data_IF_167841815680
#
_entry.id   IF_167841815680
#
_cell.length_a   1.000
_cell.length_b   1.000
_cell.length_c   1.000
_cell.angle_alpha   90.00
_cell.angle_beta   90.00
_cell.angle_gamma   90.00
#
_symmetry.space_group_name_H-M   'P 1'
#
loop_
_entity.id
_entity.type
_entity.pdbx_description
1 polymer ?
#
# COMPACT_ATOMS: atom_id res chain seq x y z
N UNK A 1 -3.26 21.04 18.54
CA UNK A 1 -3.53 20.37 17.81
C UNK A 1 -4.06 18.87 18.55
N UNK A 2 -5.66 18.05 18.12
CA UNK A 2 -5.48 17.40 18.94
C UNK A 2 -4.87 15.99 18.20
N UNK A 3 -4.04 14.88 19.16
CA UNK A 3 -3.12 13.93 18.25
C UNK A 3 -4.28 12.98 17.87
N UNK A 4 -3.74 12.20 16.51
CA UNK A 4 -4.67 11.25 16.70
C UNK A 4 -4.55 9.99 16.98
N UNK A 5 -5.39 9.05 17.27
CA UNK A 5 -5.45 7.89 18.23
C UNK A 5 -3.91 7.05 18.09
N UNK A 6 -3.21 7.22 16.67
CA UNK A 6 -2.43 6.40 16.38
C UNK A 6 -0.81 7.30 17.10
N UNK A 7 -1.00 8.27 17.59
CA UNK A 7 0.29 9.20 17.80
C UNK A 7 0.59 9.06 19.56
N UNK A 8 1.95 8.77 19.50
CA UNK A 8 2.16 9.24 20.63
C UNK A 8 3.11 10.61 21.10
N UNK A 9 4.21 10.62 19.96
CA UNK A 9 4.38 11.99 20.12
C UNK A 9 4.24 13.27 18.92
N UNK A 10 2.83 13.88 19.41
CA UNK A 10 2.49 14.60 18.34
C UNK A 10 3.03 15.52 17.92
N UNK A 11 4.19 16.59 18.70
CA UNK A 11 4.77 17.59 18.64
C UNK A 11 6.15 17.42 17.47
N UNK A 12 5.80 15.85 17.20
CA UNK A 12 7.65 15.32 16.45
C UNK A 12 7.13 15.73 14.98
N UNK A 13 7.64 15.80 14.50
CA UNK A 13 7.71 15.53 12.59
C UNK A 13 7.90 14.08 12.23
N UNK A 14 6.72 13.57 11.32
CA UNK A 14 8.04 12.04 11.14
C UNK A 14 8.12 10.96 11.91
N UNK A 15 6.77 10.70 12.95
CA UNK A 15 6.66 10.27 13.87
C UNK A 15 6.82 8.69 13.37
N UNK A 16 7.66 7.72 13.95
CA UNK A 16 6.85 6.36 13.58
C UNK A 16 5.88 5.66 14.42
N UNK A 17 4.58 5.77 14.02
CA UNK A 17 3.74 5.44 15.04
C UNK A 17 3.31 3.45 15.19
N UNK A 18 3.52 2.77 14.32
CA UNK A 18 3.63 1.88 14.46
C UNK A 18 5.03 0.87 14.88
N UNK A 19 5.77 0.03 13.55
CA UNK A 19 6.81 -0.35 13.40
C UNK A 19 8.58 0.82 13.49
N UNK A 20 9.30 0.70 14.05
CA UNK A 20 10.51 1.24 14.09
C UNK A 20 11.35 0.88 12.82
N UNK A 21 10.99 -0.49 12.51
CA UNK A 21 11.83 -0.76 11.16
C UNK A 21 11.41 0.18 9.73
N UNK A 22 12.43 0.87 9.38
CA UNK A 22 12.27 1.04 7.68
C UNK A 22 12.83 0.11 6.50
N UNK A 23 12.53 -1.30 7.07
CA UNK A 23 12.34 -2.30 6.51
C UNK A 23 14.36 -2.24 5.85
N UNK A 24 14.28 -3.52 4.67
CA UNK A 24 15.69 -3.46 4.49
C UNK A 24 16.93 -2.41 4.63
N UNK A 25 18.56 -3.08 4.99
CA UNK A 25 19.30 -1.73 3.93
C UNK A 25 19.61 -2.59 2.65
N UNK A 26 19.10 -3.82 2.12
CA UNK A 26 20.09 -4.46 0.78
C UNK A 26 19.57 -3.66 -0.06
N UNK A 27 20.21 -3.49 -1.30
CA UNK A 27 20.33 -2.98 -2.41
C UNK A 27 19.51 -3.75 -3.47
N UNK A 28 20.03 -4.71 -2.83
CA UNK A 28 19.00 -6.51 -3.64
C UNK A 28 17.45 -6.38 -3.32
N UNK A 29 16.88 -5.80 -2.32
CA UNK A 29 15.63 -5.38 -1.65
C UNK A 29 14.88 -4.38 -2.11
N UNK A 30 14.16 -4.23 -2.98
CA UNK A 30 13.29 -2.63 -2.92
C UNK A 30 13.23 -1.58 -1.78
N UNK A 31 13.42 -2.19 -0.69
CA UNK A 31 12.49 -0.83 0.05
C UNK A 31 14.14 -0.60 0.44
N UNK A 32 15.35 -1.44 -0.01
CA UNK A 32 17.19 -1.29 0.34
C UNK A 32 17.32 -0.13 -0.77
N UNK A 33 16.74 -0.10 -1.93
CA UNK A 33 17.43 0.34 -3.24
C UNK A 33 16.79 1.84 -2.92
N UNK A 34 15.72 1.91 -2.84
CA UNK A 34 14.98 3.23 -2.76
C UNK A 34 15.44 4.01 -1.69
N UNK A 35 16.12 3.39 -0.66
CA UNK A 35 16.84 4.52 0.62
C UNK A 35 17.98 5.15 -0.18
N UNK A 36 18.51 4.08 -0.98
CA UNK A 36 20.45 4.32 -1.90
C UNK A 36 19.76 5.47 -2.80
N UNK A 37 18.66 5.42 -3.69
CA UNK A 37 18.10 6.40 -4.09
C UNK A 37 18.19 8.00 -3.46
N UNK A 38 17.46 7.73 -1.79
CA UNK A 38 16.89 9.18 -1.46
C UNK A 38 17.89 9.48 -0.62
N UNK A 39 18.93 9.05 -0.59
CA UNK A 39 20.15 9.01 0.11
C UNK A 39 21.18 9.97 -0.99
N UNK A 40 20.96 9.45 -2.38
CA UNK A 40 22.28 10.27 -3.34
C UNK A 40 21.15 11.73 -4.08
N UNK A 41 19.71 11.63 -3.21
CA UNK A 41 18.89 12.77 -3.75
C UNK A 41 19.06 13.51 -1.95
N UNK A 42 19.36 13.52 -1.31
CA UNK A 42 20.51 14.34 -0.29
C UNK A 42 19.14 14.35 1.25
N UNK A 43 18.20 12.97 1.08
CA UNK A 43 16.78 13.41 1.72
C UNK A 43 17.22 13.33 3.27
N UNK A 44 16.85 14.38 4.03
CA UNK A 44 16.63 14.22 5.36
C UNK A 44 16.00 12.85 6.29
N UNK A 45 15.05 12.27 5.61
CA UNK A 45 15.25 11.38 6.66
C UNK A 45 16.02 10.35 6.58
N UNK A 46 16.79 9.87 5.68
CA UNK A 46 18.02 8.88 5.16
C UNK A 46 19.04 9.46 6.31
N UNK A 47 19.33 10.64 6.69
CA UNK A 47 19.75 11.36 7.43
C UNK A 47 19.73 11.07 9.04
N UNK A 48 18.21 11.27 8.98
CA UNK A 48 17.67 11.34 10.66
C UNK A 48 17.86 9.60 10.88
N UNK A 49 17.20 8.90 10.25
CA UNK A 49 17.67 7.30 10.15
C UNK A 49 18.48 6.81 10.65
N UNK A 50 19.95 7.44 9.72
CA UNK A 50 21.41 6.99 10.07
C UNK A 50 22.25 7.40 11.39
N UNK A 51 21.55 8.59 11.48
CA UNK A 51 22.15 9.19 13.11
C UNK A 51 20.98 8.59 14.66
N UNK A 52 20.21 7.81 14.24
CA UNK A 52 19.61 7.18 15.29
C UNK A 52 19.10 5.55 14.83
N UNK A 53 20.15 5.23 14.09
CA UNK A 53 20.13 3.45 14.04
C UNK A 53 20.09 2.79 15.13
N UNK A 54 19.20 2.23 15.49
CA UNK A 54 19.12 0.87 16.10
C UNK A 54 19.90 -0.69 15.51
N UNK A 55 20.11 -1.55 16.41
CA UNK A 55 20.64 -2.79 16.16
C UNK A 55 19.42 -3.45 15.38
N UNK A 56 19.45 -4.07 14.45
CA UNK A 56 18.23 -4.87 13.85
C UNK A 56 17.91 -5.72 12.38
N UNK A 57 19.88 -6.51 12.32
CA UNK A 57 19.95 -7.31 11.36
C UNK A 57 19.98 -6.64 10.17
N UNK A 58 19.85 -6.84 9.40
CA UNK A 58 19.42 -6.41 7.78
C UNK A 58 18.56 -5.04 7.80
N UNK A 59 17.60 -4.91 8.76
CA UNK A 59 17.05 -4.13 8.60
C UNK A 59 17.29 -2.67 8.93
N UNK A 60 17.30 -1.31 8.63
CA UNK A 60 17.54 -0.36 8.97
C UNK A 60 16.53 0.06 9.96
N UNK A 61 16.57 -0.38 11.32
CA UNK A 61 15.42 -0.01 12.79
C UNK A 61 16.52 1.45 13.02
N UNK A 62 15.33 2.32 13.98
CA UNK A 62 15.89 3.49 14.58
C UNK A 62 15.19 3.48 15.88
N UNK A 63 16.01 4.28 16.38
CA UNK A 63 15.19 4.85 17.76
C UNK A 63 14.37 6.06 17.25
N UNK A 64 12.72 6.02 17.46
CA UNK A 64 11.66 6.55 17.21
C UNK A 64 11.80 8.11 17.73
N UNK A 65 12.31 8.55 18.83
CA UNK A 65 12.47 10.14 19.45
C UNK A 65 13.50 10.61 18.75
N UNK A 66 14.62 9.59 18.88
CA UNK A 66 15.83 10.01 18.07
C UNK A 66 15.65 10.65 16.80
N UNK A 67 15.19 10.02 15.96
CA UNK A 67 14.54 10.19 14.29
C UNK A 67 13.70 11.37 14.44
N UNK A 68 12.70 11.00 14.79
CA UNK A 68 11.58 12.23 14.21
C UNK A 68 12.22 13.39 15.21
N UNK A 69 12.57 13.52 16.34
CA UNK A 69 13.13 15.01 17.24
C UNK A 69 14.16 15.42 16.48
N UNK A 70 15.09 14.85 15.68
CA UNK A 70 15.71 15.18 14.76
C UNK A 70 15.45 15.94 13.53
N UNK A 71 14.43 15.28 12.68
CA UNK A 71 13.38 16.07 11.45
C UNK A 71 13.08 17.07 11.91
N UNK A 72 12.40 17.23 13.18
CA UNK A 72 11.52 17.81 13.70
C UNK A 72 12.32 19.60 14.03
N UNK A 73 13.74 19.55 14.62
CA UNK A 73 14.60 20.29 14.99
C UNK A 73 15.34 20.60 13.42
N UNK A 74 15.62 19.77 12.90
CA UNK A 74 16.17 20.23 11.67
C UNK A 74 14.98 21.32 11.02
N UNK A 75 14.07 21.16 10.79
CA UNK A 75 12.89 21.32 9.88
C UNK A 75 12.44 22.83 10.33
N UNK A 76 12.05 22.67 11.88
CA UNK A 76 12.19 24.18 12.73
C UNK A 76 13.23 25.37 12.53
N UNK A 77 14.22 24.59 12.26
CA UNK A 77 15.22 26.01 12.25
C UNK A 77 15.90 26.31 10.95
N UNK A 78 15.06 25.73 9.85
CA UNK A 78 15.68 25.70 8.58
C UNK A 78 15.39 27.72 7.92
N UNK A 79 16.20 28.44 7.59
CA UNK A 79 15.61 29.49 7.02
C UNK A 79 14.59 29.86 6.07
N UNK A 80 14.23 29.29 5.37
CA UNK A 80 13.57 29.10 4.25
C UNK A 80 12.24 27.83 4.29
N UNK A 81 11.70 27.58 5.57
CA UNK A 81 10.92 26.88 6.45
C UNK A 81 10.28 27.52 7.40
N UNK A 82 8.75 28.09 7.25
CA UNK A 82 8.11 28.72 8.09
C UNK A 82 7.22 27.35 8.62
N UNK A 83 7.20 26.73 9.77
CA UNK A 83 5.66 26.18 10.50
C UNK A 83 4.94 26.65 11.26
N UNK A 84 3.97 26.75 10.68
CA UNK A 84 2.48 27.05 11.05
C UNK A 84 1.73 25.88 11.69
N UNK A 85 1.50 25.77 13.09
CA UNK A 85 0.76 24.80 13.36
C UNK A 85 -0.71 25.05 13.78
N UNK A 86 -1.62 24.70 12.64
CA UNK A 86 -2.99 24.54 12.32
C UNK A 86 -3.91 23.16 11.90
N UNK A 87 -5.26 23.46 12.76
CA UNK A 87 -5.57 22.45 11.38
C UNK A 87 -6.23 22.95 10.15
N UNK A 88 -6.08 22.37 9.32
CA UNK A 88 -6.52 22.87 7.96
C UNK A 88 -7.76 22.18 7.44
N UNK A 89 -8.87 22.91 7.36
CA UNK A 89 -10.08 22.49 7.01
C UNK A 89 -10.07 22.29 5.59
N UNK A 90 -9.83 22.87 4.82
CA UNK A 90 -9.99 23.17 2.81
C UNK A 90 -8.40 23.73 2.63
N UNK A 91 -8.52 23.34 1.12
CA UNK A 91 -7.10 23.84 0.33
C UNK A 91 -6.86 25.06 0.32
N UNK A 92 -8.22 26.25 0.29
CA UNK A 92 -8.25 27.51 -0.09
C UNK A 92 -7.69 28.40 1.22
N UNK A 93 -7.91 27.53 2.27
CA UNK A 93 -7.30 28.34 3.73
C UNK A 93 -5.60 28.40 3.42
N UNK A 94 -5.28 27.10 2.63
CA UNK A 94 -4.07 26.78 2.34
C UNK A 94 -3.39 28.47 1.69
N UNK A 95 -4.06 28.78 0.32
CA UNK A 95 -3.48 29.79 -0.42
C UNK A 95 -3.98 31.12 0.22
N UNK A 96 -4.46 30.81 1.48
CA UNK A 96 -4.51 32.16 2.25
C UNK A 96 -3.15 32.67 2.91
N UNK A 97 -2.57 31.76 3.04
CA UNK A 97 -0.94 31.65 3.31
C UNK A 97 -0.14 32.28 2.38
N UNK A 98 -0.80 32.68 1.14
CA UNK A 98 -0.12 33.35 0.22
C UNK A 98 0.99 32.59 -0.45
N UNK A 99 0.86 31.28 -0.92
CA UNK A 99 1.61 29.88 -1.52
C UNK A 99 0.78 30.18 -2.88
N UNK A 100 1.50 29.88 -3.87
CA UNK A 100 1.21 29.61 -5.45
C UNK A 100 1.08 27.96 -5.70
N UNK A 101 1.46 26.83 -4.53
CA UNK A 101 1.29 25.42 -4.96
C UNK A 101 1.48 25.13 -3.63
N UNK A 102 0.52 23.93 -3.63
CA UNK A 102 0.22 23.08 -2.46
C UNK A 102 0.87 21.86 -2.47
N UNK A 103 1.28 21.08 -1.93
CA UNK A 103 1.23 19.65 -1.75
C UNK A 103 0.05 19.00 -0.20
N UNK A 104 -0.21 18.03 -0.43
CA UNK A 104 -0.88 17.49 0.48
C UNK A 104 -0.33 15.94 0.68
N UNK A 105 -0.49 16.15 2.38
CA UNK A 105 0.43 14.85 2.54
C UNK A 105 0.12 14.98 3.83
N UNK A 106 -1.17 14.32 4.65
CA UNK A 106 -1.81 14.75 5.70
C UNK A 106 -1.91 12.86 5.90
N UNK A 107 -1.34 11.67 5.49
CA UNK A 107 -1.75 10.61 5.81
C UNK A 107 -2.99 10.13 6.13
N UNK A 108 -2.60 8.97 6.45
CA UNK A 108 -4.17 7.63 6.95
C UNK A 108 -4.82 7.93 7.25
N UNK A 109 -4.85 9.66 8.46
CA UNK A 109 -6.05 9.58 9.09
C UNK A 109 -6.25 10.99 8.66
N UNK A 110 -6.76 11.49 7.81
CA UNK A 110 -6.58 12.88 7.27
C UNK A 110 -8.35 13.28 8.02
N UNK A 111 -8.18 14.29 8.48
CA UNK A 111 -8.81 14.59 9.24
C UNK A 111 -10.55 15.15 8.11
N UNK A 112 -12.06 14.64 8.59
CA UNK A 112 -12.80 14.74 8.01
C UNK A 112 -13.70 15.95 7.36
N UNK A 113 -13.38 17.05 7.83
CA UNK A 113 -13.40 18.90 6.69
C UNK A 113 -12.49 18.54 5.66
N UNK A 114 -11.00 18.36 5.90
CA UNK A 114 -10.29 17.74 4.61
C UNK A 114 -10.57 17.07 3.49
N UNK A 115 -11.03 15.71 3.71
CA UNK A 115 -11.04 14.60 3.42
C UNK A 115 -12.27 15.27 2.56
N UNK A 116 -13.41 15.69 2.93
CA UNK A 116 -14.82 16.25 2.27
C UNK A 116 -14.25 16.97 1.38
N UNK A 117 -13.33 18.28 1.66
CA UNK A 117 -13.08 18.87 0.75
C UNK A 117 -12.43 18.74 -0.43
N UNK A 118 -11.86 17.51 -0.47
CA UNK A 118 -10.94 16.90 -1.22
C UNK A 118 -11.97 16.31 -2.09
N UNK A 119 -12.69 15.27 -1.68
CA UNK A 119 -13.76 14.26 -2.39
C UNK A 119 -14.67 15.57 -3.15
N UNK A 120 -15.08 17.06 -2.86
CA UNK A 120 -15.64 17.98 -3.96
C UNK A 120 -15.06 18.10 -4.47
N UNK A 121 -13.74 18.76 -4.56
CA UNK A 121 -12.64 19.07 -5.71
C UNK A 121 -12.38 17.97 -6.86
N UNK A 122 -12.05 16.79 -6.15
CA UNK A 122 -11.47 15.97 -6.86
C UNK A 122 -12.96 15.09 -8.04
N UNK A 123 -14.44 15.20 -7.68
CA UNK A 123 -15.25 14.87 -8.18
C UNK A 123 -15.21 13.52 -7.60
N UNK A 124 -14.38 12.93 -6.61
CA UNK A 124 -14.83 11.59 -6.00
C UNK A 124 -15.09 11.42 -4.72
N UNK A 125 -15.64 10.05 -5.96
CA UNK A 125 -16.59 8.99 -4.91
C UNK A 125 -15.59 8.00 -3.97
N UNK A 126 -14.33 8.13 -4.77
CA UNK A 126 -13.66 6.99 -4.24
C UNK A 126 -12.90 7.17 -3.07
N UNK A 127 -12.40 8.12 -2.84
CA UNK A 127 -11.62 8.77 -1.41
C UNK A 127 -12.10 8.21 -0.02
N UNK A 128 -11.09 7.25 0.27
CA UNK A 128 -11.46 6.04 1.09
C UNK A 128 -10.30 5.56 2.15
N UNK A 129 -10.02 5.81 3.55
CA UNK A 129 -8.56 5.74 4.33
C UNK A 129 -8.18 4.45 4.53
N UNK A 130 -9.28 3.56 4.08
CA UNK A 130 -9.25 1.51 4.28
C UNK A 130 -8.78 1.03 2.94
N UNK A 131 -7.41 0.29 3.04
CA UNK A 131 -7.77 -0.47 1.65
C UNK A 131 -7.60 -1.93 2.14
N UNK A 132 -8.48 -2.61 0.82
CA UNK A 132 -8.63 -3.82 0.80
C UNK A 132 -7.86 -4.63 -0.42
N UNK A 133 -6.82 -5.09 0.04
CA UNK A 133 -5.99 -5.35 -0.98
C UNK A 133 -5.83 -7.05 -0.85
N UNK A 134 -5.69 -7.54 -2.67
CA UNK A 134 -6.02 -8.84 -2.39
C UNK A 134 -4.49 -9.16 -2.68
N UNK A 135 -3.45 -10.43 -2.25
CA UNK A 135 -2.13 -10.78 -2.69
C UNK A 135 -1.83 -10.37 -3.92
N UNK A 136 -1.09 -9.62 -4.68
CA UNK A 136 -0.56 -9.23 -5.73
C UNK A 136 0.38 -10.18 -5.76
N UNK A 137 0.81 -11.47 -6.91
CA UNK A 137 1.58 -12.15 -7.18
C UNK A 137 2.27 -12.06 -8.68
N UNK A 138 3.51 -12.21 -8.82
CA UNK A 138 3.89 -12.11 -10.10
C UNK A 138 3.85 -13.05 -11.51
N UNK A 139 3.15 -12.86 -12.40
CA UNK A 139 2.45 -13.53 -13.45
C UNK A 139 3.21 -14.41 -14.30
N UNK A 140 4.70 -13.90 -13.97
CA UNK A 140 5.86 -14.83 -14.52
C UNK A 140 6.23 -16.52 -13.51
N UNK A 141 5.27 -16.16 -12.27
CA UNK A 141 5.50 -17.35 -11.06
C UNK A 141 4.53 -17.99 -11.11
N UNK A 142 3.48 -17.80 -12.61
CA UNK A 142 2.05 -18.90 -12.82
C UNK A 142 2.56 -20.18 -13.38
N UNK A 143 1.73 -21.08 -13.03
CA UNK A 143 2.18 -22.20 -13.82
C UNK A 143 0.95 -22.34 -14.54
N UNK A 144 1.12 -21.83 -15.97
CA UNK A 144 0.69 -21.84 -17.12
C UNK A 144 -0.02 -22.86 -17.38
N UNK A 145 0.35 -24.13 -17.11
CA UNK A 145 -0.20 -25.27 -17.63
C UNK A 145 -1.71 -25.52 -17.00
N UNK A 146 -1.87 -25.21 -15.54
CA UNK A 146 -2.96 -25.19 -14.40
C UNK A 146 -4.40 -24.19 -15.04
N UNK A 147 -3.43 -22.67 -15.12
CA UNK A 147 -4.26 -21.27 -15.33
C UNK A 147 -5.08 -21.05 -16.61
N UNK A 148 -6.14 -20.59 -16.82
CA UNK A 148 -6.70 -20.07 -18.00
C UNK A 148 -6.85 -18.78 -18.08
N UNK A 149 -7.12 -17.88 -19.14
CA UNK A 149 -7.98 -17.05 -19.06
C UNK A 149 -9.34 -17.07 -19.53
N UNK A 150 -10.44 -16.39 -19.09
CA UNK A 150 -11.66 -16.69 -19.40
C UNK A 150 -12.43 -15.19 -18.86
N UNK A 151 -13.48 -14.83 -19.41
CA UNK A 151 -14.62 -13.82 -18.56
C UNK A 151 -15.54 -14.93 -17.72
N UNK A 152 -16.46 -13.98 -17.22
CA UNK A 152 -17.54 -14.76 -16.01
C UNK A 152 -18.51 -15.71 -16.90
N UNK A 153 -18.90 -15.36 -18.46
CA UNK A 153 -19.68 -16.27 -19.30
C UNK A 153 -19.31 -17.02 -20.24
N UNK A 154 -17.69 -17.00 -19.94
CA UNK A 154 -17.06 -18.27 -20.87
C UNK A 154 -16.33 -18.99 -20.46
N UNK A 155 -16.45 -19.11 -19.19
CA UNK A 155 -15.19 -19.93 -17.79
C UNK A 155 -14.80 -21.27 -18.39
N UNK A 156 -16.66 -21.85 -18.62
CA UNK A 156 -16.50 -23.45 -19.10
C UNK A 156 -16.03 -23.90 -20.33
N UNK A 157 -16.33 -22.95 -21.48
CA UNK A 157 -15.70 -23.04 -22.77
C UNK A 157 -14.36 -23.26 -22.99
N UNK A 158 -13.92 -21.91 -22.55
CA UNK A 158 -12.64 -21.38 -22.34
C UNK A 158 -11.63 -22.66 -21.41
N UNK A 159 -12.16 -23.29 -20.61
CA UNK A 159 -11.42 -24.37 -20.03
C UNK A 159 -11.38 -25.98 -20.79
N UNK A 160 -13.12 -25.87 -21.46
CA UNK A 160 -12.97 -27.72 -22.05
C UNK A 160 -11.86 -26.83 -23.64
N UNK A 161 -11.84 -25.95 -24.09
CA UNK A 161 -11.07 -25.69 -25.04
C UNK A 161 -9.75 -25.75 -24.47
N UNK A 162 -8.87 -25.71 -23.63
CA UNK A 162 -7.68 -25.47 -23.38
C UNK A 162 -7.47 -27.28 -23.28
N UNK A 163 -8.28 -27.63 -22.45
CA UNK A 163 -8.23 -29.38 -22.17
C UNK A 163 -8.30 -29.69 -23.35
N UNK A 164 -9.09 -29.95 -24.41
CA UNK A 164 -8.68 -30.39 -25.93
C UNK A 164 -7.02 -30.16 -26.72
N UNK A 165 -6.73 -28.67 -26.40
CA UNK A 165 -4.97 -28.44 -26.69
C UNK A 165 -3.91 -29.14 -26.26
N UNK A 166 -4.35 -29.28 -24.95
CA UNK A 166 -3.57 -30.25 -23.92
C UNK A 166 -3.20 -31.54 -24.32
N UNK A 167 -4.63 -32.14 -24.51
CA UNK A 167 -4.83 -33.55 -25.27
C UNK A 167 -4.13 -33.74 -26.37
N UNK A 168 -4.30 -32.40 -27.52
CA UNK A 168 -3.45 -32.88 -28.58
C UNK A 168 -2.19 -32.56 -28.47
N UNK A 169 -1.57 -32.19 -27.41
CA UNK A 169 0.29 -31.88 -27.67
C UNK A 169 0.14 -30.33 -28.25
N UNK A 170 -0.46 -29.25 -28.48
CA UNK A 170 -0.46 -28.43 -28.75
C UNK A 170 -0.16 -26.92 -27.34
N UNK A 171 0.00 -25.92 -27.98
CA UNK A 171 0.69 -25.13 -27.01
C UNK A 171 -0.58 -24.46 -27.60
N UNK A 172 -0.81 -24.23 -25.98
CA UNK A 172 -1.93 -23.52 -25.50
C UNK A 172 -1.73 -22.30 -24.98
N UNK A 173 -0.63 -21.01 -25.37
CA UNK A 173 -0.60 -19.87 -24.77
C UNK A 173 -1.37 -19.31 -25.86
N UNK A 174 -2.16 -18.26 -25.20
CA UNK A 174 -3.24 -17.78 -26.17
C UNK A 174 -4.70 -18.20 -26.77
N UNK A 175 -5.15 -19.31 -26.12
CA UNK A 175 -6.50 -20.28 -26.56
C UNK A 175 -7.22 -19.26 -25.99
N UNK A 176 -8.00 -18.79 -27.04
CA UNK A 176 -9.14 -17.91 -27.17
C UNK A 176 -10.57 -18.35 -26.45
N UNK A 177 -11.31 -17.75 -25.35
CA UNK A 177 -12.71 -17.96 -25.47
C UNK A 177 -13.44 -18.42 -26.29
N UNK A 178 -14.52 -19.31 -26.53
CA UNK A 178 -15.46 -19.88 -27.22
C UNK A 178 -16.58 -18.44 -28.66
N UNK A 179 -15.59 -17.57 -27.98
CA UNK A 179 -15.69 -16.07 -28.91
C UNK A 179 -14.91 -15.60 -29.86
N UNK A 180 -13.53 -16.11 -29.63
CA UNK A 180 -12.53 -15.84 -30.39
C UNK A 180 -11.37 -14.35 -29.60
N UNK A 181 -11.74 -14.34 -28.59
CA UNK A 181 -11.49 -13.33 -27.30
C UNK A 181 -10.66 -13.94 -26.88
N UNK A 182 -9.57 -13.09 -25.86
CA UNK A 182 -8.62 -13.74 -25.09
C UNK A 182 -9.36 -13.04 -23.79
N UNK A 183 -10.21 -13.87 -22.43
CA UNK A 183 -10.42 -13.42 -21.52
C UNK A 183 -9.69 -12.39 -20.61
N UNK A 184 -10.50 -11.97 -19.87
CA UNK A 184 -9.54 -10.38 -19.04
C UNK A 184 -9.13 -11.21 -17.81
N UNK A 185 -9.95 -12.24 -17.70
CA UNK A 185 -9.57 -12.87 -16.20
C UNK A 185 -8.62 -14.14 -16.22
N UNK A 186 -7.79 -14.03 -15.46
CA UNK A 186 -6.79 -15.74 -14.87
C UNK A 186 -7.43 -16.78 -14.19
N UNK A 187 -8.20 -17.74 -14.08
CA UNK A 187 -8.66 -18.21 -13.95
C UNK A 187 -8.07 -19.98 -12.94
N UNK A 188 -7.69 -20.17 -12.19
CA UNK A 188 -6.90 -21.29 -10.94
C UNK A 188 -8.53 -21.95 -11.03
N UNK A 189 -8.78 -23.10 -11.55
CA UNK A 189 -9.46 -24.07 -11.18
C UNK A 189 -9.21 -24.78 -10.26
N UNK A 190 -10.42 -25.35 -9.15
CA UNK A 190 -10.04 -26.31 -7.78
C UNK A 190 -11.57 -27.21 -8.15
N UNK A 191 -11.14 -28.35 -8.46
CA UNK A 191 -11.82 -29.48 -7.44
C UNK A 191 -12.75 -29.10 -6.23
N UNK A 192 -13.24 -29.90 -5.98
CA UNK A 192 -14.16 -30.02 -4.80
C UNK A 192 -13.57 -30.16 -3.94
N UNK A 193 -12.41 -30.88 -3.69
CA UNK A 193 -11.99 -31.34 -2.62
C UNK A 193 -10.41 -30.62 -2.03
N UNK A 194 -9.74 -30.18 -3.16
CA UNK A 194 -9.35 -28.82 -3.44
C UNK A 194 -9.29 -27.79 -2.62
N UNK A 195 -10.90 -27.18 -3.08
CA UNK A 195 -11.63 -26.25 -2.47
C UNK A 195 -11.55 -26.29 -0.99
N UNK A 196 -12.46 -27.18 -0.60
CA UNK A 196 -12.31 -27.66 0.90
C UNK A 196 -11.42 -27.08 1.46
N UNK A 197 -10.11 -28.27 1.38
CA UNK A 197 -8.92 -28.31 1.36
C UNK A 197 -8.28 -26.70 1.78
N UNK A 198 -8.34 -26.04 0.82
CA UNK A 198 -8.10 -24.42 0.65
C UNK A 198 -9.11 -23.60 1.57
N UNK A 199 -10.71 -24.11 1.88
CA UNK A 199 -11.50 -23.31 2.74
C UNK A 199 -10.93 -23.69 4.19
N UNK A 200 -10.56 -24.84 4.51
CA UNK A 200 -10.12 -25.17 5.89
C UNK A 200 -8.52 -24.61 6.37
N UNK A 201 -7.92 -24.33 5.67
CA UNK A 201 -6.36 -23.63 5.36
C UNK A 201 -6.72 -22.06 5.50
N UNK A 202 -7.81 -21.20 4.85
CA UNK A 202 -7.87 -20.00 5.41
C UNK A 202 -8.84 -19.99 6.81
N UNK A 203 -9.54 -20.97 7.06
CA UNK A 203 -10.07 -20.95 8.53
C UNK A 203 -9.15 -20.92 9.91
N UNK A 204 -8.12 -21.67 9.37
CA UNK A 204 -6.63 -22.25 9.71
C UNK A 204 -5.76 -20.91 10.45
N UNK A 205 -5.18 -20.41 9.22
CA UNK A 205 -4.79 -19.27 9.06
C UNK A 205 -4.54 -18.13 10.24
N UNK A 206 -3.24 -17.41 10.20
CA UNK A 206 -3.31 -16.75 11.19
C UNK A 206 -3.72 -15.38 10.85
N UNK A 207 -4.46 -14.65 11.94
CA UNK A 207 -4.91 -12.99 11.51
C UNK A 207 -4.26 -12.29 12.06
N UNK A 208 -3.96 -11.00 11.45
CA UNK A 208 -3.55 -10.08 12.36
C UNK A 208 -4.50 -9.25 13.42
N UNK A 209 -4.51 -9.30 14.64
CA UNK A 209 -5.76 -8.45 15.07
C UNK A 209 -5.97 -7.12 15.11
N UNK A 210 -7.13 -6.44 14.80
CA UNK A 210 -7.43 -4.87 15.26
C UNK A 210 -6.89 -3.97 16.23
N UNK A 211 -6.39 -2.58 16.01
CA UNK A 211 -5.84 -1.74 17.04
C UNK A 211 -7.66 -1.38 17.58
N UNK A 212 -7.55 -0.60 18.65
CA UNK A 212 -8.32 -0.58 19.65
C UNK A 212 -9.87 0.40 18.36
N UNK A 213 -8.61 1.00 18.00
CA UNK A 213 -9.13 2.74 16.68
C UNK A 213 -9.85 2.05 15.56
N UNK A 214 -9.61 1.07 15.27
CA UNK A 214 -9.82 0.13 13.96
C UNK A 214 -11.31 0.11 13.58
N UNK A 215 -11.98 0.37 13.43
CA UNK A 215 -13.49 -0.09 13.11
C UNK A 215 -13.76 -1.13 11.78
N UNK A 216 -13.65 -2.05 12.05
CA UNK A 216 -13.60 -3.50 11.00
C UNK A 216 -14.76 -2.79 10.17
N UNK A 217 -14.68 -2.68 9.14
CA UNK A 217 -15.51 -2.38 7.72
C UNK A 217 -15.63 -3.16 6.88
N UNK A 218 -16.03 -4.34 6.77
CA UNK A 218 -16.46 -5.26 6.27
C UNK A 218 -16.90 -4.60 5.03
N UNK A 219 -16.53 -4.69 3.15
CA UNK A 219 -16.87 -4.00 2.17
C UNK A 219 -17.92 -5.50 2.07
N UNK A 220 -19.78 -4.15 2.03
CA UNK A 220 -20.84 -4.68 1.27
C UNK A 220 -20.76 -4.16 0.13
N UNK A 221 -20.50 -4.74 -0.51
CA UNK A 221 -20.77 -4.56 -2.27
C UNK A 221 -21.23 -4.39 -2.45
#
# INVERSE_FOLDING_TARGET
>A
QTPTPAQSEPHHFSELVCSNSLKSKSRLNPAGLLKNEMQSLGSLMIVAAQQSEVPAGEALAVDRELFSGFITKTLRNHPRIKVIESQIHSIDEVFGYGVDKVIIATGPLTANALAEDLRMRTDSQGLYFYDAIAPIIDGDTIDQSIAFFANRKTKTTARDAKLKLLQAGTDTSGAADGDGEVGHYLNLPLNKDEYFAFVEAIKGGEKVPYHDFEEPRFFNG
#
